data_IF_178474989784
#
_entry.id   IF_178474989784
#
_cell.length_a   1.000
_cell.length_b   1.000
_cell.length_c   1.000
_cell.angle_alpha   90.00
_cell.angle_beta   90.00
_cell.angle_gamma   90.00
#
_symmetry.space_group_name_H-M   'P 1'
#
loop_
_entity.id
_entity.type
_entity.pdbx_description
1 polymer ?
#
# COMPACT_ATOMS: atom_id res chain seq x y z
N UNK A 1 -4.82 3.28 -15.90
CA UNK A 1 -3.26 2.92 -15.61
C UNK A 1 -2.71 3.06 -16.28
N UNK A 2 -2.70 3.82 -17.52
CA UNK A 2 -1.16 3.75 -18.06
C UNK A 2 -0.45 2.65 -18.61
N UNK A 3 -1.32 1.16 -19.19
CA UNK A 3 -0.95 -0.13 -18.99
C UNK A 3 -1.02 -0.13 -20.63
N UNK A 4 -1.76 0.50 -21.32
CA UNK A 4 -2.00 0.10 -22.44
C UNK A 4 -0.78 -0.11 -23.59
N UNK A 5 0.11 0.78 -23.22
CA UNK A 5 1.49 1.14 -24.18
C UNK A 5 2.58 -0.31 -23.68
N UNK A 6 1.86 -0.75 -22.28
CA UNK A 6 2.89 -2.43 -21.89
C UNK A 6 2.30 -3.74 -22.30
N UNK A 7 1.77 -3.37 -23.01
CA UNK A 7 0.59 -4.90 -23.40
C UNK A 7 1.83 -5.87 -24.45
N UNK A 8 2.74 -5.31 -24.91
CA UNK A 8 3.14 -5.67 -25.51
C UNK A 8 4.29 -6.08 -25.79
N UNK A 9 4.69 -5.55 -24.25
CA UNK A 9 6.21 -6.07 -23.73
C UNK A 9 5.98 -7.31 -22.91
N UNK A 10 7.45 -7.87 -22.69
CA UNK A 10 7.31 -9.43 -22.17
C UNK A 10 7.24 -8.93 -20.38
N UNK A 11 7.14 -9.50 -19.87
CA UNK A 11 6.53 -9.55 -18.06
C UNK A 11 7.93 -9.16 -17.71
N UNK A 12 8.92 -9.93 -18.32
CA UNK A 12 10.22 -9.53 -17.52
C UNK A 12 11.01 -8.43 -17.91
N UNK A 13 10.58 -7.42 -18.76
CA UNK A 13 10.99 -6.32 -19.43
C UNK A 13 10.24 -4.88 -18.34
N UNK A 14 9.26 -5.76 -17.26
CA UNK A 14 8.47 -4.41 -16.76
C UNK A 14 9.25 -3.64 -15.14
N UNK A 15 9.20 -2.73 -14.86
CA UNK A 15 9.67 -2.37 -13.94
C UNK A 15 8.66 -2.69 -12.53
N UNK A 16 9.36 -2.65 -11.42
CA UNK A 16 8.43 -3.15 -10.24
C UNK A 16 7.20 -2.37 -9.92
N UNK A 17 6.84 -0.96 -10.42
CA UNK A 17 5.60 -0.40 -10.52
C UNK A 17 5.07 -0.26 -11.70
N UNK A 18 5.56 -0.95 -12.87
CA UNK A 18 4.76 -1.26 -13.77
C UNK A 18 3.78 -2.63 -13.66
N UNK A 19 4.74 -3.81 -13.40
CA UNK A 19 4.47 -4.85 -12.76
C UNK A 19 2.91 -4.78 -11.51
N UNK A 20 3.57 -3.77 -10.61
CA UNK A 20 2.11 -3.34 -9.77
C UNK A 20 1.44 -2.98 -10.42
N UNK A 21 1.15 -2.03 -11.24
CA UNK A 21 0.39 -1.76 -12.07
C UNK A 21 -0.57 -2.47 -12.90
N UNK A 22 0.21 -3.19 -13.14
CA UNK A 22 -0.81 -4.49 -14.23
C UNK A 22 -2.11 -5.78 -13.11
N UNK A 23 -1.08 -5.36 -12.11
CA UNK A 23 -1.82 -6.35 -11.14
C UNK A 23 -3.19 -6.22 -10.87
N UNK A 24 -2.96 -4.85 -10.68
CA UNK A 24 -4.18 -3.98 -9.70
C UNK A 24 -5.03 -4.25 -11.06
N UNK A 25 -4.51 -3.98 -12.83
CA UNK A 25 -5.51 -3.52 -13.47
C UNK A 25 -6.41 -4.78 -13.78
N UNK A 26 -5.41 -6.09 -13.62
CA UNK A 26 -6.22 -7.49 -13.36
C UNK A 26 -7.41 -7.55 -12.56
N UNK A 27 -7.06 -7.43 -11.74
CA UNK A 27 -8.01 -7.27 -10.47
C UNK A 27 -9.21 -6.49 -10.79
N UNK A 28 -9.13 -5.71 -10.66
CA UNK A 28 -10.22 -4.58 -11.76
C UNK A 28 -10.93 -5.19 -12.46
N UNK A 29 -10.43 -5.99 -13.93
CA UNK A 29 -11.15 -6.56 -14.53
C UNK A 29 -12.60 -7.18 -13.86
N UNK A 30 -12.06 -7.83 -12.67
CA UNK A 30 -13.67 -8.57 -11.84
C UNK A 30 -14.38 -7.93 -11.51
N UNK A 31 -14.35 -6.61 -11.43
CA UNK A 31 -15.10 -5.54 -11.32
C UNK A 31 -15.21 -6.22 -9.45
N UNK A 32 -14.20 -6.04 -8.70
CA UNK A 32 -14.57 -5.88 -7.59
C UNK A 32 -15.19 -5.04 -6.25
N UNK A 33 -15.39 -5.54 -5.16
CA UNK A 33 -15.90 -4.55 -4.22
C UNK A 33 -14.74 -4.50 -3.51
N UNK A 34 -13.68 -5.53 -3.41
CA UNK A 34 -12.50 -5.24 -2.35
C UNK A 34 -11.36 -5.51 -3.25
N UNK A 35 -10.51 -4.99 -2.79
CA UNK A 35 -8.83 -5.80 -2.97
C UNK A 35 -8.10 -5.48 -2.33
N UNK A 36 -7.08 -6.62 -2.45
CA UNK A 36 -6.12 -7.16 -1.24
C UNK A 36 -4.80 -6.50 -1.98
N UNK A 37 -4.03 -5.63 -2.00
CA UNK A 37 -2.73 -5.74 -2.06
C UNK A 37 -1.81 -6.06 -0.94
N UNK A 38 -0.84 -7.04 -1.18
CA UNK A 38 -0.07 -7.43 -0.61
C UNK A 38 1.66 -6.86 -1.02
N UNK A 39 1.28 -6.09 -0.08
CA UNK A 39 3.08 -5.50 -0.30
C UNK A 39 3.16 -4.91 -1.05
N UNK A 40 2.32 -3.85 -2.05
CA UNK A 40 2.24 -2.91 -3.14
C UNK A 40 3.73 -1.62 -3.04
N UNK A 41 4.24 -1.80 -2.18
CA UNK A 41 5.84 -0.84 -2.22
C UNK A 41 6.95 -1.32 -2.25
N UNK A 42 6.54 -3.12 -2.14
CA UNK A 42 8.29 -3.76 -1.94
C UNK A 42 8.38 -3.44 -3.56
N UNK A 43 10.30 -3.31 -3.82
CA UNK A 43 10.57 -3.58 -4.84
C UNK A 43 10.51 -2.51 -6.08
N UNK A 44 9.83 -1.09 -4.69
CA UNK A 44 8.93 -0.43 -6.31
C UNK A 44 10.33 1.11 -6.26
N UNK A 45 10.38 1.70 -7.17
CA UNK A 45 11.37 3.24 -7.35
C UNK A 45 10.30 4.36 -6.34
N UNK A 46 10.84 5.39 -5.74
CA UNK A 46 10.27 6.12 -5.25
C UNK A 46 9.16 7.05 -6.20
N UNK A 47 9.58 7.11 -7.60
CA UNK A 47 8.47 7.22 -8.48
C UNK A 47 7.36 6.67 -8.60
N UNK A 48 7.63 6.11 -8.90
CA UNK A 48 6.61 4.59 -9.30
C UNK A 48 5.66 4.15 -7.47
N UNK A 49 6.27 4.40 -6.42
CA UNK A 49 5.61 4.91 -5.22
C UNK A 49 4.17 5.46 -5.10
N UNK A 50 4.72 6.80 -5.53
CA UNK A 50 3.54 7.47 -5.42
C UNK A 50 2.49 7.37 -6.99
N UNK A 51 2.87 6.84 -7.94
CA UNK A 51 1.94 6.44 -9.08
C UNK A 51 1.33 5.16 -8.60
N UNK A 52 1.79 4.41 -7.63
CA UNK A 52 0.77 3.48 -6.68
C UNK A 52 -0.53 3.89 -5.63
N UNK A 53 0.65 4.98 -4.65
CA UNK A 53 -0.54 5.85 -4.22
C UNK A 53 -1.79 6.44 -4.66
N UNK A 54 -1.36 7.18 -6.17
CA UNK A 54 -2.27 7.31 -6.93
C UNK A 54 -3.48 6.94 -7.24
N UNK A 55 -3.08 5.61 -8.10
CA UNK A 55 -3.97 4.88 -8.38
C UNK A 55 -4.92 4.04 -6.57
N UNK A 56 -4.18 3.85 -5.51
CA UNK A 56 -4.81 3.12 -4.78
C UNK A 56 -5.72 4.61 -3.89
N UNK A 57 -5.64 6.12 -3.92
CA UNK A 57 -6.47 6.85 -4.00
C UNK A 57 -7.67 6.96 -4.64
N UNK A 58 -7.29 6.26 -5.90
CA UNK A 58 -8.44 6.19 -7.43
C UNK A 58 -9.46 5.51 -6.42
N UNK A 59 -9.27 3.97 -6.20
CA UNK A 59 -10.16 2.68 -6.14
C UNK A 59 -10.31 3.35 -4.62
N UNK A 60 -10.27 4.20 -3.72
CA UNK A 60 -11.02 4.19 -2.63
C UNK A 60 -11.89 5.70 -3.33
N UNK A 61 -12.00 6.29 -4.13
CA UNK A 61 -13.29 7.24 -4.61
C UNK A 61 -13.58 6.52 -5.46
N UNK A 62 -13.92 5.32 -6.04
CA UNK A 62 -14.63 4.56 -7.03
C UNK A 62 -15.66 3.64 -5.86
N UNK A 63 -15.32 3.58 -4.32
CA UNK A 63 -15.96 2.77 -3.48
C UNK A 63 -15.50 1.86 -3.60
N UNK A 64 -14.38 1.28 -3.56
CA UNK A 64 -13.39 -0.14 -3.22
C UNK A 64 -12.71 0.28 -2.20
N UNK A 65 -13.05 -1.14 -1.16
CA UNK A 65 -12.11 -1.39 -0.30
C UNK A 65 -10.61 -1.83 -0.69
N UNK A 66 -9.73 -1.35 -0.09
CA UNK A 66 -8.67 -1.60 0.06
C UNK A 66 -7.52 -2.17 1.28
N UNK A 67 -7.50 -3.40 1.45
CA UNK A 67 -6.92 -3.62 2.35
C UNK A 67 -5.28 -3.98 1.78
N UNK A 68 -4.57 -3.37 2.81
CA UNK A 68 -3.23 -3.80 2.31
C UNK A 68 -1.97 -4.00 3.32
N UNK A 69 -1.31 -5.24 3.29
CA UNK A 69 -0.32 -5.46 3.94
C UNK A 69 0.78 -4.80 3.58
N UNK A 70 1.67 -4.88 4.41
CA UNK A 70 3.07 -3.55 4.51
C UNK A 70 3.69 -3.37 5.06
N UNK A 71 5.27 -3.82 5.20
CA UNK A 71 6.01 -3.16 6.06
C UNK A 71 6.65 -1.60 6.05
N UNK A 72 6.29 -1.64 5.26
CA UNK A 72 6.94 0.16 4.97
C UNK A 72 6.01 1.13 5.78
N UNK A 73 5.92 1.08 6.90
CA UNK A 73 4.83 1.62 8.12
C UNK A 73 4.50 3.00 7.94
N UNK A 74 5.65 4.06 7.40
CA UNK A 74 5.52 5.55 7.30
C UNK A 74 4.29 5.44 5.95
N UNK A 75 4.96 4.65 4.66
CA UNK A 75 4.23 4.89 3.56
C UNK A 75 3.10 4.46 3.95
N UNK A 76 2.50 3.31 4.67
CA UNK A 76 1.30 2.63 4.69
C UNK A 76 0.23 4.08 5.73
N UNK A 77 1.38 4.67 6.54
CA UNK A 77 -0.18 5.18 7.55
C UNK A 77 -0.39 6.70 6.49
N UNK A 78 0.83 6.99 5.71
CA UNK A 78 0.23 8.14 5.13
C UNK A 78 -0.97 8.14 4.13
N UNK A 79 -1.36 7.24 3.54
CA UNK A 79 -2.46 6.98 2.60
C UNK A 79 -4.15 5.80 3.35
N UNK A 80 -3.55 5.24 4.05
CA UNK A 80 -4.21 4.36 5.03
C UNK A 80 -5.82 5.41 5.81
N UNK A 81 -6.69 4.89 6.35
CA UNK A 81 -7.69 5.50 6.92
C UNK A 81 -7.56 4.72 8.40
N UNK A 82 -6.97 3.43 8.46
CA UNK A 82 -6.88 2.58 9.41
C UNK A 82 -6.10 2.16 9.40
N UNK A 83 -5.20 1.13 10.07
CA UNK A 83 -4.34 0.63 10.12
C UNK A 83 -4.11 -0.37 11.49
N UNK A 84 -4.44 -1.73 11.31
CA UNK A 84 -3.50 -2.52 12.21
C UNK A 84 -2.09 -2.87 12.45
N UNK A 85 -1.49 -2.59 13.64
CA UNK A 85 -0.01 -3.17 13.59
C UNK A 85 0.55 -4.76 14.41
N UNK A 86 0.55 -5.33 13.71
CA UNK A 86 0.84 -6.85 13.92
C UNK A 86 2.64 -6.78 14.78
N UNK A 87 2.38 -7.88 15.76
CA UNK A 87 3.71 -7.88 15.77
C UNK A 87 3.93 -9.39 17.10
N UNK A 88 4.83 -9.90 15.99
CA UNK A 88 4.94 -12.03 16.91
C UNK A 88 3.72 -12.25 16.60
N UNK A 89 2.51 -12.25 16.10
CA UNK A 89 0.97 -12.93 15.73
C UNK A 89 0.25 -12.19 16.36
N UNK A 90 0.46 -10.97 17.02
CA UNK A 90 -0.59 -10.26 18.21
C UNK A 90 -0.88 -9.04 17.65
N UNK A 91 -1.98 -8.49 17.28
CA UNK A 91 -2.51 -7.01 17.11
C UNK A 91 -1.99 -6.16 18.52
N UNK A 92 -0.85 -4.98 18.27
CA UNK A 92 -0.24 -4.26 19.17
C UNK A 92 -0.89 -3.31 19.20
N UNK A 93 -1.34 -2.55 18.05
CA UNK A 93 -2.11 -1.37 18.36
C UNK A 93 -3.53 -1.49 16.85
N UNK A 94 -4.70 -0.37 16.84
CA UNK A 94 -5.27 -0.53 15.25
C UNK A 94 -6.17 1.25 15.84
N UNK A 95 -6.26 1.81 15.16
CA UNK A 95 -6.56 2.98 14.74
C UNK A 95 -6.12 4.37 13.47
N UNK A 96 -6.29 4.97 13.43
CA UNK A 96 -5.96 6.21 12.11
C UNK A 96 -4.19 6.24 12.51
N UNK A 97 -4.01 7.26 11.53
CA UNK A 97 -2.52 7.52 12.04
C UNK A 97 -1.90 8.09 12.82
N UNK A 98 -2.63 8.85 13.79
CA UNK A 98 -2.85 9.63 14.68
C UNK A 98 -2.24 8.78 16.27
N UNK A 99 -3.46 7.71 16.07
CA UNK A 99 -3.51 6.91 16.95
C UNK A 99 -1.89 5.61 17.27
N UNK A 100 -1.58 5.55 15.76
CA UNK A 100 -0.90 4.79 15.57
C UNK A 100 0.73 5.07 15.85
N UNK A 101 0.53 6.36 15.49
CA UNK A 101 2.42 6.66 16.17
C UNK A 101 2.31 7.22 16.97
N UNK A 102 0.68 7.43 17.75
CA UNK A 102 0.97 8.01 19.50
C UNK A 102 1.33 6.57 20.61
N UNK A 103 1.23 5.42 19.49
CA UNK A 103 1.38 4.15 20.11
C UNK A 103 3.07 3.77 20.70
N UNK A 104 2.99 4.02 22.09
CA UNK A 104 4.47 3.76 22.53
C UNK A 104 5.33 2.48 21.97
N UNK A 105 4.41 1.48 22.09
CA UNK A 105 4.79 0.11 21.62
C UNK A 105 5.22 -0.07 20.08
N UNK A 106 4.06 0.49 19.24
CA UNK A 106 4.66 0.70 17.81
C UNK A 106 5.78 1.70 17.35
N UNK A 107 6.55 2.54 18.86
CA UNK A 107 7.48 3.32 18.60
C UNK A 107 8.74 2.53 18.54
N UNK A 108 8.67 1.80 19.97
CA UNK A 108 9.52 1.23 20.38
C UNK A 108 9.71 0.00 19.07
N UNK A 109 9.03 -0.15 18.16
CA UNK A 109 9.37 -1.98 17.29
C UNK A 109 9.74 -1.50 16.27
N UNK A 110 9.04 -0.45 15.36
CA UNK A 110 8.79 0.09 14.09
C UNK A 110 9.11 1.43 13.80
N UNK A 111 8.87 2.34 14.61
CA UNK A 111 8.95 3.59 14.36
C UNK A 111 10.28 4.34 14.59
N UNK A 112 10.63 4.02 16.35
CA UNK A 112 11.64 5.01 16.95
C UNK A 112 11.30 6.51 17.37
N UNK A 113 12.02 6.70 18.37
CA UNK A 113 11.09 7.79 19.35
C UNK A 113 10.72 9.04 18.59
N UNK A 114 11.83 9.55 17.46
CA UNK A 114 11.68 10.47 16.70
C UNK A 114 10.91 10.79 15.32
N UNK A 115 10.19 9.52 14.99
CA UNK A 115 8.98 9.41 14.00
C UNK A 115 7.95 10.73 14.07
N UNK A 116 8.06 11.12 12.83
CA UNK A 116 6.81 11.96 12.64
C UNK A 116 6.29 11.84 11.08
N UNK A 117 5.16 11.70 10.74
CA UNK A 117 4.48 11.81 9.57
C UNK A 117 4.93 13.11 8.60
#
# INVERSE_FOLDING_TARGET
FHIGRLRNQLAMSLSGGERRRLEIARALATNPQFILLDEPFAGVDPISVEDIRKIIEQLKNRGIGVLITEHNVRETLSICDRAYILNQGQVIAEGGSEAIVANEQVRNVYLGNNFSL
#
